data_IF_011850969520
#
_entry.id   IF_011850969520
#
_cell.length_a   1.000
_cell.length_b   1.000
_cell.length_c   1.000
_cell.angle_alpha   90.00
_cell.angle_beta   90.00
_cell.angle_gamma   90.00
#
_symmetry.space_group_name_H-M   'P 1'
#
loop_
_entity.id
_entity.type
_entity.pdbx_description
1 polymer ?
#
# COMPACT_ATOMS: atom_id res chain seq x y z
N UNK A 1 11.12 72.53 5.65
CA UNK A 1 9.80 71.94 5.39
C UNK A 1 9.76 70.17 5.42
N UNK A 2 9.33 69.92 6.81
CA UNK A 2 8.41 69.74 7.32
C UNK A 2 7.34 68.96 7.28
N UNK A 3 7.24 67.94 8.06
CA UNK A 3 5.94 66.83 7.87
C UNK A 3 6.21 65.54 6.90
N UNK A 4 6.36 64.06 7.58
CA UNK A 4 5.07 63.43 7.91
C UNK A 4 4.79 62.70 7.09
N UNK A 5 4.17 61.22 7.25
CA UNK A 5 4.37 60.17 8.35
C UNK A 5 3.32 59.07 7.89
N UNK A 6 3.86 57.65 8.22
CA UNK A 6 2.74 56.31 8.24
C UNK A 6 3.54 55.56 6.82
N UNK A 7 3.49 54.13 6.69
CA UNK A 7 3.45 53.54 8.32
C UNK A 7 3.86 52.18 7.62
N UNK A 8 4.56 50.98 8.58
CA UNK A 8 5.20 49.99 8.76
C UNK A 8 4.26 48.88 9.98
N UNK A 9 3.82 47.53 9.56
CA UNK A 9 3.39 46.62 10.71
C UNK A 9 4.57 46.50 11.06
N UNK A 10 4.52 46.13 12.81
CA UNK A 10 5.48 45.58 13.43
C UNK A 10 5.37 43.89 13.76
N UNK A 11 6.10 42.99 13.78
CA UNK A 11 6.02 41.62 14.10
C UNK A 11 6.33 41.27 15.65
N UNK A 12 5.93 41.14 16.85
CA UNK A 12 6.17 40.74 17.73
C UNK A 12 6.43 39.56 18.44
N UNK A 13 7.70 39.29 18.77
CA UNK A 13 8.52 38.82 20.10
C UNK A 13 8.04 37.16 20.34
N UNK A 14 9.76 36.67 20.15
CA UNK A 14 9.89 35.51 20.96
C UNK A 14 10.13 35.64 22.24
N UNK A 15 9.25 34.48 23.04
CA UNK A 15 8.84 34.55 24.33
C UNK A 15 9.13 32.63 24.44
N UNK A 16 10.06 32.84 25.96
CA UNK A 16 10.79 31.01 26.27
C UNK A 16 9.35 30.72 27.05
N UNK A 17 10.35 29.45 27.36
CA UNK A 17 9.89 27.87 28.50
C UNK A 17 9.11 28.43 29.45
N UNK A 18 7.94 27.93 30.32
CA UNK A 18 7.87 27.79 31.61
C UNK A 18 7.10 26.69 32.16
N UNK A 19 7.06 25.84 32.70
CA UNK A 19 5.91 24.45 32.78
C UNK A 19 5.25 25.34 34.20
N UNK A 20 4.28 24.78 34.83
CA UNK A 20 4.09 24.79 36.23
C UNK A 20 3.36 23.08 36.42
N UNK A 21 3.62 22.80 37.85
CA UNK A 21 3.00 22.61 38.62
C UNK A 21 1.61 22.61 39.18
N UNK A 22 1.05 21.39 39.49
CA UNK A 22 -0.18 21.39 40.27
C UNK A 22 -0.32 20.96 41.54
N UNK A 23 -0.41 21.55 42.65
CA UNK A 23 -0.79 21.73 44.31
C UNK A 23 -2.30 22.36 44.36
N UNK A 24 -3.03 20.93 44.80
CA UNK A 24 -4.40 21.30 46.09
C UNK A 24 -4.62 22.76 46.51
N UNK A 25 -5.86 22.11 47.19
CA UNK A 25 -6.74 23.06 47.63
C UNK A 25 -7.54 23.99 47.49
N UNK A 26 -8.38 24.32 48.24
CA UNK A 26 -9.59 23.71 49.47
C UNK A 26 -11.03 24.60 49.01
N UNK A 27 -12.14 23.83 49.33
CA UNK A 27 -13.08 24.86 49.60
C UNK A 27 -13.90 23.62 50.62
N UNK A 28 -14.09 24.16 51.73
CA UNK A 28 -14.80 23.50 52.71
C UNK A 28 -16.42 24.47 52.87
N UNK A 29 -17.46 23.98 52.81
CA UNK A 29 -18.75 24.02 53.91
C UNK A 29 -19.38 22.88 54.28
N UNK A 30 -19.31 22.29 55.16
CA UNK A 30 -19.79 22.86 56.68
C UNK A 30 -21.54 22.06 56.40
N UNK A 31 -21.89 21.53 57.44
CA UNK A 31 -22.78 21.80 58.83
C UNK A 31 -23.24 20.55 59.20
N UNK A 32 -22.77 20.65 60.73
CA UNK A 32 -23.53 19.46 61.70
C UNK A 32 -22.95 18.12 61.88
N UNK A 33 -22.10 17.92 63.02
CA UNK A 33 -22.52 16.82 64.43
C UNK A 33 -23.28 17.50 65.18
N UNK A 34 -23.46 16.88 66.37
CA UNK A 34 -23.26 15.55 67.24
C UNK A 34 -24.48 14.48 67.35
N UNK A 35 -24.90 13.79 68.52
CA UNK A 35 -23.80 12.83 68.78
C UNK A 35 -24.25 11.95 69.74
N UNK A 36 -23.86 10.81 69.85
CA UNK A 36 -23.91 9.69 71.22
C UNK A 36 -25.49 9.28 71.70
N UNK A 37 -25.51 7.86 71.43
CA UNK A 37 -25.30 7.13 73.16
C UNK A 37 -25.96 5.71 72.97
N UNK A 38 -25.71 4.78 72.78
CA UNK A 38 -25.79 3.42 73.29
C UNK A 38 -26.69 3.10 74.51
N UNK A 39 -27.44 2.53 74.50
CA UNK A 39 -27.82 1.57 75.36
C UNK A 39 -29.26 0.45 74.91
N UNK A 40 -28.97 -0.98 76.13
CA UNK A 40 -29.67 -1.83 76.13
C UNK A 40 -31.28 -2.54 75.53
N UNK A 41 -31.90 -3.31 75.53
CA UNK A 41 -33.26 -3.83 75.67
C UNK A 41 -34.06 -4.97 74.77
N UNK A 42 -33.96 -5.69 74.84
CA UNK A 42 -34.99 -6.82 74.52
C UNK A 42 -36.02 -6.60 73.90
N UNK A 43 -36.44 -7.42 72.93
CA UNK A 43 -37.54 -8.20 72.92
C UNK A 43 -37.79 -9.14 71.69
N UNK A 44 -38.38 -10.45 71.80
CA UNK A 44 -39.66 -10.62 71.01
C UNK A 44 -39.12 -11.11 69.57
N UNK A 45 -38.54 -12.55 68.87
CA UNK A 45 -38.70 -13.56 68.32
C UNK A 45 -39.71 -12.88 66.72
N UNK A 46 -39.25 -13.87 66.03
CA UNK A 46 -40.00 -14.82 65.19
C UNK A 46 -38.64 -15.10 63.90
N UNK A 47 -39.31 -16.39 62.91
CA UNK A 47 -38.45 -17.09 62.61
C UNK A 47 -38.09 -16.73 61.23
N UNK A 48 -36.51 -17.46 61.34
CA UNK A 48 -36.07 -17.62 60.05
C UNK A 48 -36.93 -18.64 58.73
N UNK A 49 -36.87 -18.40 57.25
CA UNK A 49 -37.73 -19.22 56.77
C UNK A 49 -36.43 -19.99 55.75
N UNK A 50 -36.53 -21.26 56.10
CA UNK A 50 -35.35 -22.24 55.41
C UNK A 50 -35.73 -21.82 53.63
N UNK A 51 -34.43 -22.31 53.46
CA UNK A 51 -34.52 -22.98 52.32
C UNK A 51 -35.59 -24.03 51.21
N UNK A 52 -36.15 -23.76 50.45
CA UNK A 52 -36.91 -24.52 49.60
C UNK A 52 -36.14 -24.30 48.10
N UNK A 53 -36.23 -25.17 47.72
CA UNK A 53 -35.94 -25.39 46.35
C UNK A 53 -37.28 -25.51 45.27
N UNK A 54 -36.82 -24.37 44.07
CA UNK A 54 -37.73 -24.54 43.16
C UNK A 54 -36.61 -24.87 41.34
N UNK A 55 -35.97 -25.59 42.07
CA UNK A 55 -35.09 -25.93 40.69
C UNK A 55 -35.47 -26.97 40.10
N UNK A 56 -36.24 -27.74 40.90
CA UNK A 56 -36.42 -29.57 40.34
C UNK A 56 -37.63 -29.63 38.80
N UNK A 57 -38.49 -29.07 39.03
CA UNK A 57 -39.50 -29.19 37.63
C UNK A 57 -39.37 -29.14 36.84
N UNK A 58 -38.52 -27.81 35.99
CA UNK A 58 -38.22 -28.10 34.70
C UNK A 58 -37.01 -29.20 33.88
N UNK A 59 -36.45 -29.66 35.02
CA UNK A 59 -35.17 -30.66 34.54
C UNK A 59 -36.47 -32.05 34.11
N UNK A 60 -37.48 -32.21 34.77
CA UNK A 60 -38.35 -33.22 34.69
C UNK A 60 -39.43 -33.14 33.45
N UNK A 61 -39.54 -32.06 32.73
CA UNK A 61 -40.10 -31.87 31.71
C UNK A 61 -39.85 -32.06 30.53
N UNK A 62 -37.96 -31.88 29.90
CA UNK A 62 -37.39 -32.04 29.60
C UNK A 62 -37.03 -33.02 29.16
N UNK A 63 -36.76 -34.31 30.12
CA UNK A 63 -36.50 -35.27 30.54
C UNK A 63 -37.76 -35.98 30.01
N UNK A 64 -38.96 -35.87 30.30
CA UNK A 64 -40.29 -36.76 29.74
C UNK A 64 -40.74 -36.59 27.96
N UNK A 65 -40.37 -34.90 27.40
CA UNK A 65 -40.74 -35.11 26.30
C UNK A 65 -39.18 -35.75 25.55
N UNK A 66 -38.66 -35.73 26.05
CA UNK A 66 -37.38 -36.86 25.23
C UNK A 66 -37.75 -38.05 25.30
N UNK A 67 -38.41 -38.76 26.50
CA UNK A 67 -38.81 -40.01 26.55
C UNK A 67 -39.67 -40.21 26.05
N UNK A 68 -40.83 -38.87 25.48
CA UNK A 68 -41.75 -39.35 24.54
C UNK A 68 -41.27 -39.69 23.20
N UNK A 69 -40.16 -38.48 22.77
CA UNK A 69 -39.93 -38.63 21.80
C UNK A 69 -38.99 -39.76 21.59
N UNK A 70 -38.29 -40.50 22.46
CA UNK A 70 -37.58 -41.79 22.02
C UNK A 70 -38.44 -42.52 21.71
N UNK A 71 -39.79 -42.55 22.57
CA UNK A 71 -40.62 -43.89 22.44
C UNK A 71 -41.54 -44.31 20.93
N UNK A 72 -42.02 -42.47 20.47
CA UNK A 72 -42.52 -42.59 18.96
C UNK A 72 -41.29 -43.02 18.16
N UNK A 73 -40.20 -42.67 18.51
CA UNK A 73 -38.91 -43.05 17.56
C UNK A 73 -38.78 -44.45 17.20
N UNK A 74 -38.88 -45.59 18.43
CA UNK A 74 -38.62 -46.96 18.32
C UNK A 74 -40.08 -48.09 17.85
N UNK A 75 -41.28 -46.65 17.09
CA UNK A 75 -42.62 -48.00 16.20
C UNK A 75 -42.38 -46.84 15.06
N UNK A 76 -41.32 -46.79 14.66
CA UNK A 76 -41.54 -45.94 13.40
C UNK A 76 -40.99 -46.78 12.52
N UNK A 77 -41.62 -47.02 11.34
CA UNK A 77 -40.94 -47.83 9.79
C UNK A 77 -39.43 -47.89 9.39
N UNK A 78 -38.44 -48.35 9.44
CA UNK A 78 -37.61 -48.17 8.57
C UNK A 78 -37.34 -47.39 7.45
N UNK A 79 -38.10 -46.64 6.58
CA UNK A 79 -38.66 -45.97 5.82
C UNK A 79 -38.77 -44.22 6.63
N UNK A 80 -39.47 -44.27 7.82
CA UNK A 80 -39.79 -42.85 8.64
C UNK A 80 -38.64 -42.78 9.35
N UNK A 81 -37.49 -43.89 9.87
CA UNK A 81 -36.48 -43.49 10.32
C UNK A 81 -35.16 -42.62 9.35
N UNK A 82 -35.62 -43.36 7.91
CA UNK A 82 -34.87 -42.35 7.01
C UNK A 82 -35.38 -41.46 7.05
N UNK A 83 -36.16 -41.29 6.33
CA UNK A 83 -37.15 -39.92 5.95
C UNK A 83 -36.97 -39.02 7.18
N UNK A 84 -36.68 -39.29 8.65
CA UNK A 84 -36.06 -38.73 9.72
C UNK A 84 -34.88 -37.95 9.77
N UNK A 85 -34.08 -38.94 9.30
CA UNK A 85 -32.42 -38.52 8.70
C UNK A 85 -32.04 -37.71 8.21
N UNK A 86 -33.21 -37.99 7.01
CA UNK A 86 -32.87 -36.74 5.62
C UNK A 86 -33.17 -35.18 6.02
N UNK A 87 -34.66 -35.11 6.66
CA UNK A 87 -35.11 -34.26 6.95
C UNK A 87 -34.62 -33.09 8.72
N UNK A 88 -33.87 -34.13 9.26
CA UNK A 88 -32.35 -33.82 9.81
C UNK A 88 -31.29 -33.36 9.52
N UNK A 89 -30.75 -33.93 8.37
CA UNK A 89 -29.78 -33.13 7.68
C UNK A 89 -30.00 -31.93 6.59
N UNK A 90 -31.10 -31.91 6.50
CA UNK A 90 -31.68 -30.43 5.73
C UNK A 90 -31.99 -29.14 6.39
N UNK A 91 -32.40 -29.90 8.04
CA UNK A 91 -32.72 -28.59 8.87
C UNK A 91 -31.63 -28.25 9.65
N UNK A 92 -30.10 -28.83 9.22
CA UNK A 92 -28.79 -28.59 10.00
C UNK A 92 -28.04 -27.64 8.63
N UNK A 93 -28.28 -28.17 7.61
CA UNK A 93 -28.02 -27.90 6.30
C UNK A 93 -28.54 -26.05 6.41
N UNK A 94 -29.43 -26.15 6.51
CA UNK A 94 -30.49 -24.52 6.36
C UNK A 94 -30.13 -23.37 7.49
N UNK A 95 -29.58 -24.80 8.95
CA UNK A 95 -29.38 -23.46 10.07
C UNK A 95 -28.18 -23.07 10.20
N UNK A 96 -27.24 -24.25 9.01
CA UNK A 96 -25.61 -23.65 9.48
C UNK A 96 -25.50 -22.32 8.10
N UNK A 97 -26.54 -22.59 7.14
CA UNK A 97 -26.66 -21.64 5.89
C UNK A 97 -27.17 -20.42 6.36
N UNK A 98 -28.31 -20.18 7.24
CA UNK A 98 -28.81 -19.40 7.99
C UNK A 98 -27.52 -18.57 8.93
N UNK A 99 -26.98 -19.51 9.62
CA UNK A 99 -26.20 -19.10 10.74
C UNK A 99 -24.95 -18.39 10.08
N UNK A 100 -24.40 -18.93 8.72
CA UNK A 100 -23.24 -18.02 7.82
C UNK A 100 -23.58 -16.59 7.46
N UNK A 101 -24.62 -17.11 7.01
CA UNK A 101 -25.34 -15.64 6.92
C UNK A 101 -25.62 -14.42 7.85
N UNK A 102 -25.58 -15.16 9.01
CA UNK A 102 -26.28 -13.98 10.18
C UNK A 102 -24.55 -13.46 10.60
N UNK A 103 -23.65 -14.71 10.65
CA UNK A 103 -22.43 -14.14 10.95
C UNK A 103 -21.64 -13.22 9.83
N UNK A 104 -21.97 -12.88 9.00
CA UNK A 104 -21.67 -11.94 8.05
C UNK A 104 -22.25 -11.07 8.05
N UNK A 105 -23.66 -10.77 8.29
CA UNK A 105 -23.96 -10.17 8.45
C UNK A 105 -23.67 -8.91 9.77
N UNK A 106 -23.37 -10.00 11.00
CA UNK A 106 -22.76 -9.27 12.22
C UNK A 106 -21.77 -8.49 12.03
N UNK A 107 -20.49 -9.33 10.99
CA UNK A 107 -19.33 -9.08 11.07
C UNK A 107 -19.07 -7.21 10.30
N UNK A 108 -19.91 -7.31 9.35
CA UNK A 108 -20.47 -5.95 8.98
C UNK A 108 -20.45 -5.01 9.81
N UNK A 109 -21.37 -5.21 10.70
CA UNK A 109 -22.02 -4.38 11.47
C UNK A 109 -20.74 -3.62 12.14
N UNK A 110 -19.97 -4.69 12.88
CA UNK A 110 -18.58 -4.17 13.41
C UNK A 110 -17.61 -3.52 12.86
N UNK A 111 -17.65 -4.13 11.44
CA UNK A 111 -17.03 -3.39 10.54
C UNK A 111 -17.16 -1.76 10.14
N UNK A 112 -18.71 -1.43 10.00
CA UNK A 112 -19.36 -0.47 9.83
C UNK A 112 -18.86 0.25 11.44
N UNK A 113 -18.90 -0.28 12.44
CA UNK A 113 -18.72 0.51 13.76
C UNK A 113 -17.66 1.06 14.21
N UNK A 114 -16.29 0.33 13.47
CA UNK A 114 -15.31 0.49 13.68
C UNK A 114 -14.25 2.17 12.72
N UNK A 115 -15.14 1.21 11.53
CA UNK A 115 -14.75 2.27 10.19
C UNK A 115 -15.16 3.69 10.50
N UNK A 116 -16.39 3.54 11.20
CA UNK A 116 -17.38 5.24 10.87
C UNK A 116 -16.51 5.68 12.16
N UNK A 117 -15.54 5.64 13.08
CA UNK A 117 -15.11 6.00 14.81
C UNK A 117 -13.58 6.60 13.72
N UNK A 118 -13.30 6.25 12.45
CA UNK A 118 -11.35 6.61 12.48
C UNK A 118 -11.28 7.39 11.50
N UNK A 119 -12.35 7.49 10.25
CA UNK A 119 -12.44 8.28 8.93
C UNK A 119 -13.27 8.84 8.58
N UNK A 120 -13.24 10.06 7.62
CA UNK A 120 -14.21 10.82 7.00
C UNK A 120 -15.21 10.84 6.12
N UNK A 121 -16.18 10.99 5.85
CA UNK A 121 -17.05 10.52 5.18
C UNK A 121 -17.47 9.89 3.62
N UNK A 122 -16.01 9.83 3.11
CA UNK A 122 -16.17 9.51 1.78
C UNK A 122 -15.08 8.06 1.52
N UNK A 123 -14.68 7.85 2.36
CA UNK A 123 -14.00 6.58 2.32
C UNK A 123 -14.55 5.69 3.28
N UNK A 124 -15.88 6.40 3.88
CA UNK A 124 -16.31 5.71 4.44
C UNK A 124 -17.60 4.75 3.56
N UNK A 125 -18.04 5.45 2.47
CA UNK A 125 -18.98 5.08 1.38
C UNK A 125 -18.23 4.30 0.44
N UNK A 126 -17.08 4.60 0.03
CA UNK A 126 -16.32 3.52 -0.44
C UNK A 126 -16.31 2.13 0.11
N UNK A 127 -15.81 2.42 1.07
CA UNK A 127 -15.48 0.72 2.13
C UNK A 127 -17.10 -0.02 2.16
N UNK A 128 -18.05 1.06 2.35
CA UNK A 128 -20.00 0.57 2.62
C UNK A 128 -19.97 -0.47 1.70
N UNK A 129 -19.43 0.31 0.31
CA UNK A 129 -20.00 -0.36 -0.91
C UNK A 129 -19.33 -1.32 -1.22
N UNK A 130 -18.03 -1.51 -1.27
CA UNK A 130 -17.21 -3.22 -1.31
C UNK A 130 -17.33 -3.43 -0.87
N UNK A 131 -18.10 -2.87 0.51
CA UNK A 131 -18.24 -4.80 1.89
C UNK A 131 -19.68 -5.38 1.72
N UNK A 132 -20.77 -4.26 1.23
CA UNK A 132 -22.13 -4.88 0.85
C UNK A 132 -21.78 -5.68 -0.55
N UNK A 133 -20.91 -5.42 -1.57
CA UNK A 133 -20.69 -6.41 -2.31
C UNK A 133 -20.08 -7.64 -2.26
N UNK A 134 -19.54 -7.59 -1.61
CA UNK A 134 -18.62 -9.12 -0.66
C UNK A 134 -19.66 -9.76 -0.36
N UNK A 135 -20.43 -9.40 0.69
CA UNK A 135 -21.82 -9.79 1.00
C UNK A 135 -23.22 -10.38 0.52
N UNK A 136 -23.05 -9.24 -0.52
CA UNK A 136 -24.07 -10.57 -1.69
C UNK A 136 -23.55 -11.44 -2.67
N UNK A 137 -22.05 -11.35 -2.34
CA UNK A 137 -21.57 -12.89 -3.35
C UNK A 137 -21.12 -13.36 -2.56
N UNK A 138 -21.12 -13.41 -1.07
CA UNK A 138 -21.05 -14.98 -0.46
C UNK A 138 -22.14 -15.33 -0.47
N UNK A 139 -23.06 -14.64 0.24
CA UNK A 139 -25.01 -14.94 0.27
C UNK A 139 -25.36 -15.63 -1.13
N UNK A 140 -25.24 -14.85 -2.29
CA UNK A 140 -25.52 -16.21 -3.08
C UNK A 140 -24.79 -17.21 -2.98
N UNK A 141 -23.21 -17.25 -2.84
CA UNK A 141 -22.56 -18.60 -2.87
C UNK A 141 -23.16 -19.51 -2.11
N UNK A 142 -23.41 -18.89 -0.32
CA UNK A 142 -24.06 -19.92 -0.24
C UNK A 142 -25.40 -20.40 -0.07
N UNK A 143 -26.15 -20.08 -0.42
CA UNK A 143 -27.44 -20.13 -1.12
C UNK A 143 -26.96 -21.12 -1.86
N UNK A 144 -26.50 -20.97 -3.30
CA UNK A 144 -26.21 -22.21 -3.90
C UNK A 144 -25.57 -23.24 -3.61
N UNK A 145 -24.55 -23.09 -2.83
CA UNK A 145 -24.07 -24.19 -1.82
C UNK A 145 -24.88 -25.02 -1.07
N UNK A 146 -25.62 -24.59 -0.16
CA UNK A 146 -27.12 -25.15 0.77
C UNK A 146 -27.76 -25.32 -0.20
N UNK A 147 -28.51 -25.19 -1.32
CA UNK A 147 -29.65 -25.49 -2.14
C UNK A 147 -28.89 -26.68 -2.49
N UNK A 148 -27.80 -27.28 -3.44
CA UNK A 148 -27.31 -28.25 -3.89
C UNK A 148 -27.22 -29.13 -2.66
N UNK A 149 -26.59 -28.80 -1.69
CA UNK A 149 -26.59 -30.05 -0.88
C UNK A 149 -28.41 -30.64 -0.33
N UNK A 150 -28.98 -29.47 -0.05
CA UNK A 150 -30.58 -30.15 -0.24
C UNK A 150 -30.86 -30.72 -0.81
N UNK A 151 -30.97 -30.72 -2.15
CA UNK A 151 -31.09 -31.11 -3.58
C UNK A 151 -30.42 -32.85 -3.21
N UNK A 152 -29.11 -33.01 -2.80
CA UNK A 152 -28.55 -34.48 -3.01
C UNK A 152 -29.33 -35.24 -1.70
N UNK A 153 -29.85 -34.22 -1.02
CA UNK A 153 -30.33 -35.17 0.21
C UNK A 153 -31.55 -35.65 0.23
N UNK A 154 -32.25 -34.99 -0.77
CA UNK A 154 -33.68 -35.22 -1.74
C UNK A 154 -33.61 -36.55 -3.25
N UNK A 155 -32.32 -36.61 -2.57
CA UNK A 155 -32.17 -38.05 -4.04
C UNK A 155 -32.23 -37.31 -5.26
N UNK A 156 -31.94 -35.76 -5.88
CA UNK A 156 -31.78 -35.24 -7.12
C UNK A 156 -30.50 -35.28 -7.55
N UNK A 157 -30.08 -35.78 -8.46
CA UNK A 157 -28.31 -36.01 -8.99
C UNK A 157 -28.44 -34.19 -9.07
N UNK A 158 -27.07 -34.09 -8.33
CA UNK A 158 -26.26 -32.86 -8.33
C UNK A 158 -25.05 -33.09 -9.35
N UNK A 159 -24.93 -33.90 -10.07
CA UNK A 159 -24.02 -33.83 -11.02
C UNK A 159 -24.11 -32.54 -12.27
N UNK A 160 -25.29 -32.10 -13.16
CA UNK A 160 -25.40 -31.31 -13.70
C UNK A 160 -25.20 -29.52 -12.92
N UNK A 161 -25.36 -29.77 -11.69
CA UNK A 161 -25.13 -28.26 -11.11
C UNK A 161 -23.30 -28.42 -10.60
N UNK A 162 -23.18 -29.49 -10.47
CA UNK A 162 -21.76 -29.46 -10.09
C UNK A 162 -21.11 -29.36 -11.42
N UNK A 163 -21.04 -29.81 -12.64
CA UNK A 163 -21.00 -29.37 -14.26
C UNK A 163 -20.95 -28.14 -14.29
N UNK A 164 -22.28 -27.69 -14.20
CA UNK A 164 -22.05 -25.80 -14.44
C UNK A 164 -21.16 -25.03 -14.12
N UNK A 165 -21.29 -25.54 -12.61
CA UNK A 165 -20.82 -24.73 -11.78
C UNK A 165 -19.26 -24.80 -11.77
N UNK A 166 -18.58 -25.96 -12.13
CA UNK A 166 -17.23 -26.11 -12.41
C UNK A 166 -16.63 -25.06 -13.52
N UNK A 167 -17.79 -25.09 -14.62
CA UNK A 167 -17.19 -24.38 -15.97
C UNK A 167 -17.71 -22.42 -15.35
N UNK A 168 -18.28 -22.23 -14.88
CA UNK A 168 -18.62 -20.71 -14.47
C UNK A 168 -17.59 -20.61 -13.81
N UNK A 169 -16.99 -21.84 -12.75
CA UNK A 169 -15.68 -20.90 -11.89
C UNK A 169 -14.59 -21.24 -12.53
N UNK A 170 -14.40 -21.40 -13.53
CA UNK A 170 -13.19 -21.48 -14.26
C UNK A 170 -13.31 -20.22 -15.26
N UNK A 171 -14.52 -19.69 -15.50
CA UNK A 171 -14.73 -18.40 -16.11
C UNK A 171 -14.85 -17.65 -15.42
N UNK A 172 -14.81 -17.25 -14.09
CA UNK A 172 -14.28 -16.36 -13.33
C UNK A 172 -13.13 -16.40 -12.52
N UNK A 173 -12.32 -17.54 -12.44
CA UNK A 173 -10.73 -17.80 -12.32
C UNK A 173 -10.19 -16.88 -13.16
N UNK A 174 -10.43 -17.07 -14.39
CA UNK A 174 -9.94 -16.53 -15.76
C UNK A 174 -9.75 -15.02 -15.17
N UNK A 175 -11.22 -14.31 -15.03
CA UNK A 175 -11.41 -13.46 -14.74
C UNK A 175 -10.84 -12.72 -13.72
N UNK A 176 -10.44 -13.26 -12.64
CA UNK A 176 -9.84 -12.88 -11.47
C UNK A 176 -8.09 -13.39 -11.45
N UNK A 177 -7.46 -13.96 -12.73
CA UNK A 177 -6.21 -14.13 -12.95
C UNK A 177 -5.17 -13.31 -12.77
N UNK A 178 -5.61 -12.05 -13.25
CA UNK A 178 -4.63 -10.86 -12.87
C UNK A 178 -4.49 -10.10 -11.81
N UNK A 179 -5.46 -10.34 -11.02
CA UNK A 179 -5.24 -10.10 -9.48
C UNK A 179 -4.70 -10.90 -9.05
N UNK A 180 -4.82 -12.35 -8.78
CA UNK A 180 -4.09 -13.21 -8.05
C UNK A 180 -2.48 -12.94 -8.31
N UNK A 181 -2.12 -12.71 -9.87
CA UNK A 181 -0.93 -12.10 -10.51
C UNK A 181 -0.18 -11.01 -9.70
N UNK A 182 -1.32 -9.60 -9.83
CA UNK A 182 -0.72 -8.32 -8.48
C UNK A 182 -0.37 -8.88 -7.37
N UNK A 183 -0.97 -9.92 -6.49
CA UNK A 183 -0.48 -9.80 -5.47
C UNK A 183 0.39 -10.57 -4.74
N UNK A 184 1.11 -11.89 -6.07
CA UNK A 184 1.95 -12.32 -5.92
C UNK A 184 3.63 -11.41 -6.41
N UNK A 185 3.40 -10.97 -7.65
CA UNK A 185 4.10 -10.61 -7.78
C UNK A 185 4.31 -9.11 -6.60
N UNK A 186 3.62 -8.36 -5.90
CA UNK A 186 4.11 -7.45 -5.38
C UNK A 186 4.60 -8.08 -3.80
N UNK A 187 4.00 -9.30 -3.46
CA UNK A 187 4.61 -9.73 -2.15
C UNK A 187 6.06 -10.12 -2.30
N UNK A 188 6.21 -10.92 -3.35
CA UNK A 188 8.28 -10.82 -4.14
C UNK A 188 8.66 -9.50 -4.22
N UNK A 189 7.65 -8.75 -4.87
CA UNK A 189 8.67 -7.17 -5.02
C UNK A 189 9.00 -6.37 -3.71
N UNK A 190 7.98 -6.85 -2.54
CA UNK A 190 8.37 -6.19 -0.99
C UNK A 190 9.56 -7.08 -0.48
N UNK A 191 9.32 -8.71 -0.84
CA UNK A 191 10.27 -9.52 -0.25
C UNK A 191 11.35 -9.38 -0.67
N UNK A 192 12.08 -9.29 -1.48
CA UNK A 192 13.23 -8.98 -2.20
C UNK A 192 13.91 -7.58 -2.34
N UNK A 193 12.90 -6.71 -1.80
CA UNK A 193 12.92 -5.38 -1.72
C UNK A 193 13.86 -4.90 -2.91
N UNK A 194 13.20 -5.25 -3.61
CA UNK A 194 13.47 -4.86 -5.26
C UNK A 194 13.09 -3.45 -5.20
N UNK A 195 12.33 -2.80 -4.42
CA UNK A 195 11.55 -1.22 -5.03
C UNK A 195 11.12 -0.89 -3.13
N UNK A 196 11.71 0.33 -3.35
CA UNK A 196 11.17 1.28 -1.78
C UNK A 196 10.82 2.21 -2.09
N UNK A 197 9.76 3.23 -1.60
CA UNK A 197 9.47 4.50 -1.30
C UNK A 197 10.53 5.62 -1.35
N UNK A 198 10.59 6.37 -2.11
CA UNK A 198 11.72 7.31 -2.48
C UNK A 198 12.78 6.71 -3.50
N UNK A 199 12.74 5.32 -3.82
CA UNK A 199 13.28 4.94 -4.91
C UNK A 199 13.35 5.71 -6.29
N UNK A 200 14.07 6.09 -7.31
CA UNK A 200 13.80 6.51 -8.40
C UNK A 200 13.90 5.15 -9.03
N UNK A 201 12.67 4.60 -9.77
CA UNK A 201 12.45 3.45 -10.80
C UNK A 201 11.78 3.89 -12.29
N UNK A 202 12.40 2.68 -13.12
CA UNK A 202 11.63 2.88 -14.20
C UNK A 202 10.97 1.17 -13.91
N UNK A 203 9.54 1.17 -14.17
CA UNK A 203 8.98 0.12 -14.11
C UNK A 203 7.98 0.17 -15.37
N UNK A 204 7.41 -1.06 -16.06
CA UNK A 204 6.70 -1.02 -16.77
C UNK A 204 6.30 0.10 -18.38
N UNK A 205 7.61 0.43 -18.27
CA UNK A 205 8.09 1.52 -19.35
C UNK A 205 7.57 3.17 -18.63
N UNK A 206 7.39 3.39 -17.60
CA UNK A 206 7.48 4.49 -16.78
C UNK A 206 8.18 4.66 -15.66
N UNK A 207 9.33 6.15 -15.97
CA UNK A 207 10.38 6.01 -15.03
C UNK A 207 9.49 7.34 -13.85
N UNK A 208 10.16 7.53 -12.66
CA UNK A 208 9.91 8.15 -11.48
C UNK A 208 10.13 8.10 -10.20
N UNK A 209 9.86 9.05 -9.55
CA UNK A 209 10.12 8.57 -7.98
C UNK A 209 8.71 7.73 -7.29
N UNK A 210 9.56 6.89 -6.59
CA UNK A 210 8.30 6.30 -5.93
C UNK A 210 7.41 6.33 -4.84
N UNK A 211 6.27 7.02 -5.02
CA UNK A 211 5.79 7.50 -3.32
C UNK A 211 5.29 6.27 -2.87
N UNK A 212 4.47 5.14 -2.92
CA UNK A 212 3.71 4.21 -2.39
C UNK A 212 4.01 3.09 -2.70
N UNK A 213 4.42 1.89 -2.48
CA UNK A 213 4.61 0.54 -2.65
C UNK A 213 3.43 -0.60 -1.87
N UNK A 214 2.48 -1.25 -2.85
CA UNK A 214 1.65 -2.31 -1.78
C UNK A 214 1.62 -3.23 -2.86
N UNK A 215 0.86 -4.54 -1.52
CA UNK A 215 0.69 -5.31 -2.50
C UNK A 215 -0.01 -5.77 -4.22
N UNK A 216 -0.70 -4.80 -4.56
CA UNK A 216 -0.95 -5.36 -5.79
C UNK A 216 -0.86 -4.39 -7.01
N UNK A 217 0.03 -2.71 -6.54
CA UNK A 217 0.28 -1.67 -7.67
C UNK A 217 1.41 -0.96 -6.96
N UNK A 218 2.68 -0.49 -7.89
CA UNK A 218 3.69 0.76 -6.84
C UNK A 218 2.82 2.23 -8.01
N UNK A 219 2.82 3.02 -7.34
CA UNK A 219 2.61 4.04 -7.35
C UNK A 219 3.85 5.52 -7.25
N UNK A 220 4.26 6.00 -8.59
CA UNK A 220 5.24 6.57 -8.94
C UNK A 220 4.83 7.88 -9.71
N UNK A 221 5.82 9.24 -9.36
CA UNK A 221 5.85 10.31 -9.61
C UNK A 221 6.61 10.79 -10.76
N UNK A 222 6.34 11.04 -12.41
CA UNK A 222 7.59 11.27 -13.11
C UNK A 222 8.00 12.39 -13.19
N UNK A 223 8.84 12.99 -13.65
CA UNK A 223 9.69 14.54 -13.81
C UNK A 223 8.53 15.40 -14.04
N UNK A 224 7.63 15.75 -14.62
CA UNK A 224 6.47 16.51 -15.35
C UNK A 224 5.65 16.27 -13.89
N UNK A 225 5.62 15.77 -12.93
CA UNK A 225 4.11 15.89 -11.93
C UNK A 225 3.42 14.76 -12.15
N UNK A 226 3.36 14.00 -12.87
CA UNK A 226 1.85 13.20 -13.12
C UNK A 226 2.29 11.42 -12.33
N UNK A 227 1.29 10.82 -11.94
CA UNK A 227 1.11 10.21 -10.71
C UNK A 227 0.67 8.45 -12.26
N UNK A 228 1.73 7.88 -11.69
CA UNK A 228 1.21 6.32 -12.55
C UNK A 228 1.36 5.28 -11.36
N UNK A 229 -0.16 5.17 -11.93
CA UNK A 229 -0.34 3.30 -11.00
C UNK A 229 -0.14 2.18 -11.91
N UNK A 230 0.75 1.40 -11.11
CA UNK A 230 1.72 0.26 -12.05
C UNK A 230 1.28 -1.07 -11.10
N UNK A 231 0.17 -2.08 -11.91
CA UNK A 231 0.22 -3.00 -11.10
C UNK A 231 1.46 -3.79 -10.83
N UNK A 232 1.43 -4.46 -10.19
CA UNK A 232 2.12 -5.61 -9.75
C UNK A 232 2.18 -6.97 -10.65
N UNK A 233 1.30 -7.12 -11.32
CA UNK A 233 1.57 -8.18 -12.36
C UNK A 233 1.79 -7.88 -13.75
N UNK A 234 1.63 -6.43 -13.84
CA UNK A 234 2.09 -5.80 -15.08
C UNK A 234 3.86 -6.05 -15.13
N UNK A 235 4.66 -5.23 -13.63
CA UNK A 235 5.43 -5.34 -13.77
C UNK A 235 6.77 -6.73 -13.72
N UNK A 236 7.27 -7.09 -15.11
CA UNK A 236 8.26 -8.10 -15.84
C UNK A 236 10.12 -7.47 -15.25
N UNK A 237 10.27 -6.43 -15.12
CA UNK A 237 11.53 -5.50 -15.04
C UNK A 237 11.58 -4.67 -14.06
N UNK A 238 12.51 -4.29 -13.29
CA UNK A 238 12.66 -3.25 -12.53
C UNK A 238 14.42 -2.85 -12.50
N UNK A 239 13.75 -1.43 -12.78
CA UNK A 239 15.36 -0.97 -13.25
C UNK A 239 15.56 0.18 -12.04
N UNK A 240 15.78 -0.26 -11.25
CA UNK A 240 15.99 0.46 -9.91
C UNK A 240 17.59 1.63 -9.80
N UNK A 241 17.31 2.69 -9.65
CA UNK A 241 18.27 3.96 -10.27
C UNK A 241 19.01 4.15 -9.15
N UNK A 242 18.29 4.02 -7.83
CA UNK A 242 18.88 4.59 -6.58
C UNK A 242 19.47 3.53 -5.82
N UNK A 243 19.77 2.38 -5.82
CA UNK A 243 19.86 1.53 -5.21
C UNK A 243 21.61 1.29 -5.11
N UNK A 244 21.81 1.46 -4.36
CA UNK A 244 23.51 1.13 -4.18
C UNK A 244 24.56 2.31 -4.13
N UNK A 245 24.51 2.38 -6.20
CA UNK A 245 25.98 3.24 -6.30
C UNK A 245 24.96 3.79 -7.74
N UNK A 246 25.18 5.34 -8.58
CA UNK A 246 24.63 4.99 -9.75
C UNK A 246 26.55 5.50 -10.59
N UNK A 247 26.31 5.38 -11.76
CA UNK A 247 27.02 6.70 -12.35
C UNK A 247 26.68 7.36 -13.09
N UNK A 248 27.02 8.36 -12.55
CA UNK A 248 26.61 9.62 -13.88
C UNK A 248 27.72 9.89 -15.20
N UNK A 249 26.98 9.02 -15.98
CA UNK A 249 27.53 9.23 -17.01
C UNK A 249 27.10 10.04 -18.10
N UNK A 250 28.74 10.80 -18.81
CA UNK A 250 28.45 11.85 -19.62
C UNK A 250 28.99 11.46 -21.03
N UNK A 251 28.46 12.08 -21.61
CA UNK A 251 28.85 12.04 -23.80
C UNK A 251 28.53 13.50 -24.14
N UNK A 252 29.74 13.56 -24.25
CA UNK A 252 30.16 14.64 -25.38
C UNK A 252 30.50 14.45 -26.58
N UNK A 253 30.07 15.43 -27.56
CA UNK A 253 30.51 15.22 -28.82
C UNK A 253 31.27 16.72 -29.24
N UNK A 254 32.93 16.31 -29.77
CA UNK A 254 33.74 17.04 -30.22
C UNK A 254 33.84 17.24 -31.68
N UNK A 255 34.01 18.32 -32.47
CA UNK A 255 34.29 18.39 -33.93
C UNK A 255 34.98 17.32 -34.01
N UNK A 256 35.23 16.81 -35.56
CA UNK A 256 35.98 15.68 -35.81
C UNK A 256 37.81 16.56 -36.32
N UNK A 257 37.55 17.94 -36.33
CA UNK A 257 39.12 18.12 -36.84
C UNK A 257 39.50 19.12 -35.01
N UNK A 258 38.91 18.43 -33.87
CA UNK A 258 39.31 18.86 -32.82
C UNK A 258 40.07 17.67 -31.84
N UNK A 259 41.41 18.44 -31.22
CA UNK A 259 42.07 16.92 -30.58
C UNK A 259 41.33 16.66 -29.78
N UNK A 260 41.35 15.03 -30.29
CA UNK A 260 40.90 14.19 -28.88
C UNK A 260 41.39 13.61 -27.67
N UNK A 261 42.82 13.43 -27.72
CA UNK A 261 43.75 13.40 -26.52
C UNK A 261 43.77 14.59 -25.80
N UNK A 262 43.91 16.21 -26.07
CA UNK A 262 43.80 17.36 -25.54
C UNK A 262 42.44 17.48 -24.97
N UNK A 263 40.97 16.78 -25.37
CA UNK A 263 39.63 16.79 -24.97
C UNK A 263 39.61 15.91 -23.63
N UNK A 264 40.12 14.56 -23.61
CA UNK A 264 40.05 14.03 -23.02
C UNK A 264 41.20 13.79 -21.47
N UNK A 265 41.98 14.52 -21.80
CA UNK A 265 42.95 15.31 -20.92
C UNK A 265 42.16 16.31 -19.90
N UNK A 266 41.50 17.10 -20.96
CA UNK A 266 40.55 18.11 -19.72
C UNK A 266 39.49 17.68 -18.99
N UNK A 267 38.77 16.43 -19.74
CA UNK A 267 37.85 15.76 -18.98
C UNK A 267 38.42 15.00 -17.53
N UNK A 268 39.97 14.37 -17.31
CA UNK A 268 40.08 13.86 -16.72
C UNK A 268 40.32 14.68 -15.29
N UNK A 269 41.48 16.10 -16.03
CA UNK A 269 41.63 17.47 -14.83
C UNK A 269 40.13 17.79 -14.07
N UNK A 270 38.90 17.60 -15.28
CA UNK A 270 37.70 18.34 -14.86
C UNK A 270 37.60 17.11 -13.56
N UNK A 271 37.05 15.97 -14.33
CA UNK A 271 36.93 15.50 -12.56
C UNK A 271 37.79 15.23 -11.59
N UNK A 272 39.22 15.35 -11.68
CA UNK A 272 40.02 15.52 -10.59
C UNK A 272 39.71 16.67 -9.70
N UNK A 273 39.06 17.91 -10.57
CA UNK A 273 39.00 19.50 -9.73
C UNK A 273 37.59 19.06 -8.98
N UNK A 274 36.89 18.02 -9.82
CA UNK A 274 35.33 18.17 -9.51
C UNK A 274 35.53 17.31 -8.00
N UNK A 275 36.73 16.13 -7.44
CA UNK A 275 36.87 15.31 -6.69
C UNK A 275 37.67 16.16 -5.50
N UNK A 276 38.15 16.87 -5.93
CA UNK A 276 38.75 18.55 -5.40
C UNK A 276 37.67 19.53 -4.41
N UNK A 277 36.92 19.50 -5.00
CA UNK A 277 35.44 20.49 -4.70
C UNK A 277 34.74 19.82 -3.40
N UNK A 278 35.37 20.38 -1.93
CA UNK A 278 34.44 19.93 -1.14
C UNK A 278 32.98 20.00 -1.43
N UNK A 279 32.15 21.11 -2.01
CA UNK A 279 30.55 20.44 -2.07
C UNK A 279 30.29 19.33 -2.86
N UNK A 280 31.31 18.55 -3.62
CA UNK A 280 31.07 17.47 -4.34
C UNK A 280 31.44 16.34 -4.19
N UNK A 281 32.90 16.41 -3.90
CA UNK A 281 33.90 15.01 -2.98
C UNK A 281 33.32 13.99 -2.47
N UNK A 282 32.01 14.88 -1.42
CA UNK A 282 31.68 13.78 -0.66
C UNK A 282 30.07 13.03 -1.33
N UNK A 283 29.85 13.56 -2.82
CA UNK A 283 28.97 12.53 -3.34
C UNK A 283 29.82 11.49 -4.23
N UNK A 284 30.72 11.72 -4.50
CA UNK A 284 31.55 11.06 -5.37
C UNK A 284 32.17 9.50 -4.63
N UNK A 285 32.15 8.73 -5.56
CA UNK A 285 32.40 7.31 -4.87
C UNK A 285 33.70 6.90 -5.49
N UNK A 286 34.43 7.44 -6.14
CA UNK A 286 35.72 6.97 -7.02
C UNK A 286 35.52 8.45 -7.74
N UNK A 287 36.94 7.81 -8.41
CA UNK A 287 37.44 8.90 -9.77
C UNK A 287 36.64 8.88 -10.79
N UNK A 288 37.09 10.00 -11.84
CA UNK A 288 36.01 9.86 -13.16
C UNK A 288 37.14 8.76 -13.76
N UNK A 289 36.36 7.72 -14.83
CA UNK A 289 36.59 6.88 -15.55
C UNK A 289 36.29 7.01 -17.00
N UNK A 290 37.70 7.74 -17.53
CA UNK A 290 37.35 8.46 -19.33
C UNK A 290 37.34 7.04 -20.00
N UNK A 291 36.74 6.85 -20.68
CA UNK A 291 36.50 5.83 -21.33
C UNK A 291 36.71 5.94 -22.98
N UNK A 292 37.26 7.11 -23.55
CA UNK A 292 37.52 7.28 -24.31
C UNK A 292 37.04 8.02 -25.62
N UNK A 293 36.88 7.25 -26.97
CA UNK A 293 35.92 7.39 -27.86
C UNK A 293 34.65 5.88 -27.96
N UNK A 294 33.73 6.29 -27.82
CA UNK A 294 32.27 5.56 -27.64
C UNK A 294 31.94 5.52 -28.97
N UNK A 295 32.19 6.68 -30.08
CA UNK A 295 31.05 6.50 -31.13
C UNK A 295 31.78 7.41 -32.27
N UNK A 296 31.74 7.01 -33.42
CA UNK A 296 32.03 8.46 -34.61
C UNK A 296 30.01 8.77 -35.39
N UNK A 297 29.72 9.45 -34.64
CA UNK A 297 28.41 10.31 -35.10
C UNK A 297 28.62 10.81 -36.90
N UNK A 298 27.49 11.50 -37.40
CA UNK A 298 27.24 12.25 -38.63
C UNK A 298 28.24 13.57 -38.41
N UNK A 299 28.46 14.01 -37.34
CA UNK A 299 29.23 15.31 -37.22
C UNK A 299 30.11 15.68 -36.17
N UNK A 300 29.88 14.37 -35.27
CA UNK A 300 30.76 14.40 -34.05
C UNK A 300 31.53 13.32 -33.69
N UNK A 301 32.54 13.48 -33.05
CA UNK A 301 33.93 12.26 -32.77
C UNK A 301 32.51 12.11 -30.88
N UNK A 302 32.08 11.53 -30.68
CA UNK A 302 31.55 11.15 -28.83
C UNK A 302 32.55 10.56 -28.02
N UNK A 303 33.24 11.50 -27.37
CA UNK A 303 33.45 10.97 -26.01
C UNK A 303 32.73 10.59 -24.60
N UNK A 304 33.25 9.64 -24.16
CA UNK A 304 32.28 9.01 -22.97
C UNK A 304 33.33 8.56 -21.61
N UNK A 305 32.99 9.44 -20.53
CA UNK A 305 33.01 9.07 -19.14
C UNK A 305 32.30 9.14 -18.61
N UNK A 306 32.23 8.35 -17.03
CA UNK A 306 31.57 7.81 -15.92
C UNK A 306 32.16 8.42 -14.79
N UNK A 307 31.57 8.80 -13.83
CA UNK A 307 31.89 8.63 -12.57
C UNK A 307 30.82 7.79 -11.31
N UNK A 308 31.26 7.56 -10.65
CA UNK A 308 30.71 6.58 -9.74
C UNK A 308 30.17 7.75 -8.37
N UNK A 309 28.51 7.67 -8.18
CA UNK A 309 28.11 8.20 -7.50
C UNK A 309 27.34 8.41 -6.08
N UNK A 310 27.41 8.35 -5.23
CA UNK A 310 26.79 8.02 -3.43
C UNK A 310 26.78 9.21 -2.72
N UNK A 311 25.41 9.60 -2.57
CA UNK A 311 24.17 9.26 -2.57
C UNK A 311 24.07 8.63 -4.31
N UNK A 312 23.61 7.76 -5.05
CA UNK A 312 23.09 7.49 -6.34
C UNK A 312 22.13 8.44 -6.60
N UNK A 313 20.90 9.17 -5.83
CA UNK A 313 20.03 9.69 -6.57
C UNK A 313 20.70 11.46 -6.91
N UNK A 314 21.82 11.62 -6.41
CA UNK A 314 23.21 13.07 -7.01
C UNK A 314 23.29 12.69 -8.03
N UNK A 315 22.98 11.08 -8.98
CA UNK A 315 24.17 11.30 -10.01
C UNK A 315 23.41 12.62 -11.20
N UNK A 316 22.40 12.82 -11.21
CA UNK A 316 22.34 13.94 -12.40
C UNK A 316 22.64 15.89 -12.06
N UNK A 317 22.97 15.85 -10.59
CA UNK A 317 23.03 17.00 -10.31
C UNK A 317 24.73 17.18 -10.71
N UNK A 318 25.48 16.09 -10.05
CA UNK A 318 27.08 15.38 -10.90
C UNK A 318 27.21 15.74 -12.04
N UNK A 319 26.62 14.77 -12.65
CA UNK A 319 26.23 15.18 -13.92
C UNK A 319 25.71 16.33 -14.93
N UNK A 320 25.31 17.20 -14.01
CA UNK A 320 25.05 18.76 -14.93
C UNK A 320 26.15 19.77 -14.48
N UNK A 321 26.32 19.77 -13.36
CA UNK A 321 28.12 19.97 -12.76
C UNK A 321 29.16 20.04 -13.81
N UNK A 322 29.15 18.62 -13.69
CA UNK A 322 30.47 18.30 -14.76
C UNK A 322 30.49 18.94 -16.02
N UNK A 323 28.90 18.65 -16.67
CA UNK A 323 28.63 19.35 -17.90
C UNK A 323 28.76 20.44 -18.26
N UNK A 324 28.37 21.41 -17.00
CA UNK A 324 28.55 22.43 -16.89
C UNK A 324 30.36 23.64 -16.95
N UNK A 325 31.02 22.61 -15.94
CA UNK A 325 32.30 22.72 -16.10
C UNK A 325 33.16 22.18 -17.21
N UNK A 326 32.84 21.28 -17.80
CA UNK A 326 33.31 20.51 -19.15
C UNK A 326 32.63 21.63 -20.37
N UNK A 327 31.89 22.39 -20.47
CA UNK A 327 31.77 23.33 -21.63
C UNK A 327 32.60 24.78 -21.32
N UNK A 328 32.47 25.49 -20.22
CA UNK A 328 33.35 26.51 -19.90
C UNK A 328 35.32 26.04 -20.25
N UNK A 329 35.29 24.74 -19.86
CA UNK A 329 36.99 24.53 -19.84
C UNK A 329 37.27 24.27 -21.91
N UNK A 330 36.56 23.62 -22.63
CA UNK A 330 36.39 23.26 -23.41
C UNK A 330 36.54 24.43 -24.19
N UNK A 331 35.38 25.71 -23.98
CA UNK A 331 35.60 27.18 -24.73
C UNK A 331 36.92 27.83 -24.36
N UNK A 332 37.70 27.82 -22.89
CA UNK A 332 38.91 28.71 -22.79
C UNK A 332 40.02 27.86 -23.27
N UNK A 333 39.78 26.60 -23.73
CA UNK A 333 41.21 25.76 -24.31
C UNK A 333 41.25 25.73 -25.95
N UNK A 334 39.91 26.78 -26.57
CA UNK A 334 39.80 26.25 -28.41
C UNK A 334 39.50 25.13 -28.60
N UNK A 335 38.15 24.18 -27.63
CA UNK A 335 38.07 22.69 -27.81
C UNK A 335 37.18 22.86 -28.59
N UNK A 336 36.52 23.02 -29.76
CA UNK A 336 35.07 22.86 -30.24
C UNK A 336 34.04 21.47 -30.48
N UNK A 337 32.95 21.82 -29.37
CA UNK A 337 32.23 21.34 -29.76
C UNK A 337 31.19 20.91 -31.14
N UNK A 338 31.22 19.99 -31.01
CA UNK A 338 30.32 19.65 -32.93
C UNK A 338 29.11 20.26 -32.67
N UNK A 339 28.93 20.87 -33.92
CA UNK A 339 27.44 21.78 -34.49
C UNK A 339 27.41 20.77 -35.83
N UNK A 340 26.00 20.56 -35.99
CA UNK A 340 25.56 19.57 -37.42
C UNK A 340 26.66 20.62 -38.73
N UNK A 341 27.40 20.02 -39.59
CA UNK A 341 28.13 20.25 -40.41
C UNK A 341 27.50 19.54 -41.60
N UNK A 342 27.04 20.50 -43.06
CA UNK A 342 26.46 19.97 -43.89
C UNK A 342 26.93 20.37 -45.33
N UNK A 343 27.52 19.28 -45.84
CA UNK A 343 28.30 19.75 -47.37
C UNK A 343 27.21 19.52 -48.29
N UNK A 344 27.21 20.97 -48.60
CA UNK A 344 26.26 21.08 -50.13
C UNK A 344 26.86 21.37 -51.36
N UNK A 345 26.93 20.42 -52.44
CA UNK A 345 27.18 20.03 -53.58
C UNK A 345 26.69 20.67 -54.45
N UNK A 346 26.62 21.90 -54.94
CA UNK A 346 26.17 23.09 -56.58
C UNK A 346 26.75 22.09 -57.28
N UNK A 347 25.17 21.98 -58.29
CA UNK A 347 25.40 21.35 -59.44
C UNK A 347 26.08 22.19 -60.43
N UNK A 348 26.87 21.55 -60.85
CA UNK A 348 28.14 22.05 -62.05
C UNK A 348 27.17 22.35 -62.70
N UNK A 349 27.27 23.29 -63.18
CA UNK A 349 26.54 23.99 -64.59
C UNK A 349 26.86 23.38 -65.50
N UNK A 350 25.86 22.83 -66.72
CA UNK A 350 26.23 22.04 -67.68
C UNK A 350 27.10 23.40 -68.48
N UNK A 351 28.28 22.91 -69.13
CA UNK A 351 28.78 24.33 -70.14
C UNK A 351 27.87 23.92 -71.28
N UNK A 352 26.70 24.49 -71.87
CA UNK A 352 26.01 23.99 -73.08
C UNK A 352 27.38 24.85 -74.26
#
# INVERSE_FOLDING_TARGET
MRLDGRAAPRGLRRGRADAPHRRRRDRVVQLRRPGVHGEEGAARGRPRPASGGHGAQHRGFARAALKEVLLRFQELDADAKLAALHALRILVIVVLAWGLQAIAARLLRVLRSYLARRTGSDEVARVETLVRAFRNAAAVLIVIVAGTLVLDELGISIAPILATAGVAGVAIGFGAQSLIKDYVNGFFLLLDDQVREGDAVEVAGKAGLVEEVTLRYVRLRDFEGHVHFVPNGEIKVVTNRTRGYAHAVIEVGIAYEADIDKALAVMRELGQGLKSDPAWAAKLAGEIEVLGVERLADSAVVLRSRIRVVPPIEQWNVRREFLKRLKNAYDERGIEIAYPHLIVHAPKANAA
#
